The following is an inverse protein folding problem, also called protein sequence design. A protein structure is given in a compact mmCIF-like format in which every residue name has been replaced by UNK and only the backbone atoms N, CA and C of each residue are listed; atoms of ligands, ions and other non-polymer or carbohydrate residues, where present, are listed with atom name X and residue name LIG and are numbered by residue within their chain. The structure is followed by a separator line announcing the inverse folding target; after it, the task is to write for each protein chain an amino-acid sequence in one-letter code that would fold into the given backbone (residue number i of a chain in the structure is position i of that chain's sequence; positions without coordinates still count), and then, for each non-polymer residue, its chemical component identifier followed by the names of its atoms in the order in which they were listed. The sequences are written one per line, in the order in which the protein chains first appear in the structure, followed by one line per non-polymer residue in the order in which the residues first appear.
data_IF_590710514169
#
_entry.id   IF_590710514169
#
_cell.length_a   1.000
_cell.length_b   1.000
_cell.length_c   1.000
_cell.angle_alpha   90.00
_cell.angle_beta   90.00
_cell.angle_gamma   90.00
#
_symmetry.space_group_name_H-M   'P 1'
#
loop_
_entity.id
_entity.type
_entity.pdbx_description
1 polymer ?
#
# COMPACT_ATOMS: atom_id res chain seq x y z
N UNK A 1 -8.81 8.02 -17.41
CA UNK A 1 -8.52 6.81 -17.79
C UNK A 1 -7.60 5.79 -16.57
N UNK A 2 -8.18 5.36 -16.02
CA UNK A 2 -7.57 4.64 -14.86
C UNK A 2 -6.84 3.35 -15.20
N UNK A 3 -5.51 3.35 -14.36
CA UNK A 3 -4.55 1.49 -14.67
C UNK A 3 -5.60 0.69 -14.50
N UNK A 4 -6.46 0.50 -13.43
CA UNK A 4 -7.07 -0.82 -13.28
C UNK A 4 -8.07 -1.03 -14.74
N UNK A 5 -8.74 0.08 -15.75
CA UNK A 5 -9.38 0.17 -17.07
C UNK A 5 -8.10 -0.47 -17.77
N UNK A 6 -7.57 0.21 -18.07
CA UNK A 6 -5.98 -0.09 -19.11
C UNK A 6 -5.45 -1.93 -18.91
N UNK A 7 -6.14 -2.03 -17.49
CA UNK A 7 -5.23 -3.74 -17.38
C UNK A 7 -6.41 -4.75 -17.49
N UNK A 8 -7.62 -4.27 -17.34
CA UNK A 8 -8.91 -5.03 -17.38
C UNK A 8 -9.13 -5.09 -19.05
N UNK A 9 -8.66 -3.81 -19.83
CA UNK A 9 -8.93 -4.17 -20.98
C UNK A 9 -7.35 -4.73 -21.61
N UNK A 10 -6.63 -5.24 -21.33
CA UNK A 10 -5.55 -5.44 -22.09
C UNK A 10 -4.98 -6.74 -23.10
N UNK A 11 -6.26 -7.40 -22.72
CA UNK A 11 -6.54 -8.96 -23.34
C UNK A 11 -7.07 -8.24 -24.65
N UNK A 12 -8.26 -7.35 -24.72
CA UNK A 12 -9.25 -6.93 -25.47
C UNK A 12 -8.52 -6.27 -26.77
N UNK A 13 -7.45 -5.33 -26.41
CA UNK A 13 -6.66 -3.99 -26.82
C UNK A 13 -5.11 -4.90 -27.71
N UNK A 14 -5.09 -5.87 -27.01
CA UNK A 14 -3.62 -6.79 -28.19
C UNK A 14 -4.51 -7.73 -28.99
N UNK A 15 -5.88 -7.65 -28.65
CA UNK A 15 -5.79 -8.76 -29.86
C UNK A 15 -6.85 -7.97 -31.00
N UNK A 16 -7.27 -6.22 -30.48
CA UNK A 16 -7.55 -5.57 -31.75
C UNK A 16 -6.30 -5.43 -32.19
N UNK A 17 -5.37 -4.98 -31.49
CA UNK A 17 -3.77 -4.44 -32.33
C UNK A 17 -3.39 -5.70 -33.28
N UNK A 18 -3.64 -6.71 -32.78
CA UNK A 18 -2.70 -7.85 -33.59
C UNK A 18 -3.88 -7.69 -34.66
N UNK A 19 -4.95 -7.98 -35.02
CA UNK A 19 -6.25 -7.66 -35.81
C UNK A 19 -5.80 -6.90 -36.62
N UNK A 20 -5.31 -5.76 -36.18
CA UNK A 20 -5.10 -4.20 -37.38
C UNK A 20 -3.86 -4.46 -37.65
N UNK A 21 -2.65 -5.13 -37.63
CA UNK A 21 -1.54 -4.95 -38.07
C UNK A 21 -1.79 -6.32 -38.94
N UNK A 22 -2.41 -7.09 -38.98
CA UNK A 22 -2.81 -8.27 -39.82
C UNK A 22 -3.19 -7.68 -41.24
N UNK A 23 -4.05 -6.84 -40.44
CA UNK A 23 -5.29 -5.85 -41.75
C UNK A 23 -3.83 -5.39 -42.49
N UNK A 24 -2.95 -4.56 -42.36
CA UNK A 24 -2.33 -3.74 -42.69
C UNK A 24 -1.31 -4.69 -43.65
N UNK A 25 -0.57 -5.54 -43.13
CA UNK A 25 -0.05 -6.48 -44.05
C UNK A 25 -0.77 -7.05 -45.09
N UNK A 26 -2.26 -7.49 -44.50
CA UNK A 26 -2.83 -8.36 -46.17
C UNK A 26 -3.25 -7.08 -47.02
N UNK A 27 -3.23 -5.77 -46.50
CA UNK A 27 -3.45 -4.79 -47.08
C UNK A 27 -2.73 -4.18 -48.11
N UNK A 28 -1.25 -4.42 -48.08
CA UNK A 28 -0.07 -4.06 -48.54
C UNK A 28 0.29 -5.36 -49.84
N UNK A 29 -0.65 -6.47 -49.50
CA UNK A 29 -0.04 -7.48 -50.87
C UNK A 29 -1.18 -7.51 -51.38
N UNK A 30 -2.36 -6.55 -51.31
CA UNK A 30 -3.56 -6.07 -52.72
C UNK A 30 -3.06 -4.93 -53.20
N UNK A 31 -2.15 -5.19 -54.50
CA UNK A 31 -1.65 -4.21 -55.22
C UNK A 31 -3.01 -4.07 -56.22
N UNK A 32 -3.98 -4.30 -56.26
CA UNK A 32 -4.58 -4.33 -57.12
C UNK A 32 -6.62 -4.22 -56.26
N UNK A 33 -6.34 -4.33 -55.32
CA UNK A 33 -7.61 -3.42 -54.55
C UNK A 33 -8.40 -2.18 -54.80
N UNK A 34 -9.70 -2.37 -55.27
CA UNK A 34 -10.34 -1.47 -55.21
C UNK A 34 -10.81 -0.48 -54.10
N UNK A 35 -10.92 1.08 -54.53
CA UNK A 35 -10.98 1.87 -53.05
C UNK A 35 -12.73 1.59 -52.93
N UNK A 36 -12.34 0.57 -51.57
CA UNK A 36 -13.42 0.69 -50.64
C UNK A 36 -12.76 1.15 -49.09
N UNK A 37 -12.99 2.01 -48.44
CA UNK A 37 -12.61 2.75 -47.94
C UNK A 37 -11.89 1.69 -46.44
N UNK A 38 -10.59 1.43 -46.30
CA UNK A 38 -10.49 0.77 -44.83
C UNK A 38 -11.30 0.87 -43.80
N UNK A 39 -12.45 0.22 -43.49
CA UNK A 39 -13.45 -0.35 -42.51
C UNK A 39 -12.41 -0.12 -41.08
N UNK A 40 -11.95 1.24 -40.40
CA UNK A 40 -11.36 0.90 -39.35
C UNK A 40 -11.91 0.11 -38.24
N UNK A 41 -12.12 -0.56 -38.07
CA UNK A 41 -12.41 -1.51 -37.08
C UNK A 41 -12.59 -0.20 -35.41
N UNK A 42 -13.41 0.04 -35.08
CA UNK A 42 -13.85 1.00 -33.63
C UNK A 42 -12.74 0.39 -32.93
N UNK A 43 -12.11 1.22 -32.00
CA UNK A 43 -11.34 0.87 -31.09
C UNK A 43 -12.37 0.39 -29.79
N UNK A 44 -12.33 -0.95 -29.06
CA UNK A 44 -13.09 -1.97 -28.12
C UNK A 44 -12.97 -0.70 -26.75
N UNK A 45 -14.25 -1.14 -26.59
CA UNK A 45 -14.98 0.23 -25.31
C UNK A 45 -13.91 -0.17 -23.91
N UNK A 46 -13.35 0.56 -23.37
CA UNK A 46 -13.09 0.32 -22.09
C UNK A 46 -13.64 -0.55 -20.87
N UNK A 47 -14.03 -1.38 -20.50
CA UNK A 47 -14.21 -1.79 -18.94
C UNK A 47 -14.53 -0.77 -17.96
N UNK A 48 -16.00 -0.51 -17.30
CA UNK A 48 -16.18 0.45 -16.30
C UNK A 48 -15.92 -1.10 -15.07
N UNK A 49 -14.52 -0.22 -14.43
CA UNK A 49 -14.14 -1.39 -13.37
C UNK A 49 -13.42 0.55 -12.48
N UNK A 50 -13.34 0.04 -10.93
CA UNK A 50 -13.18 1.05 -10.33
C UNK A 50 -11.81 1.62 -10.53
N UNK A 51 -11.41 2.53 -10.19
CA UNK A 51 -10.02 2.73 -9.78
C UNK A 51 -9.34 1.69 -8.69
N UNK A 52 -8.69 1.84 -8.45
CA UNK A 52 -7.26 0.96 -7.80
C UNK A 52 -7.62 1.69 -6.48
N UNK A 53 -7.30 1.34 -5.05
CA UNK A 53 -7.08 2.05 -3.83
C UNK A 53 -5.20 2.32 -3.66
N UNK A 54 -5.13 3.05 -3.06
CA UNK A 54 -3.84 3.23 -3.56
C UNK A 54 -2.51 2.57 -2.89
N UNK A 55 -2.68 1.50 -2.12
CA UNK A 55 -1.46 0.56 -1.79
C UNK A 55 -2.00 -0.69 -2.81
N UNK A 56 -2.90 -0.72 -3.22
CA UNK A 56 -3.10 -1.75 -4.41
C UNK A 56 -2.47 -1.51 -5.69
N UNK A 57 -2.67 -0.08 -6.23
CA UNK A 57 -2.00 0.80 -7.05
C UNK A 57 -0.69 0.67 -7.03
N UNK A 58 -0.09 0.76 -5.83
CA UNK A 58 1.52 1.13 -5.18
C UNK A 58 2.01 -0.87 -5.54
N UNK A 59 1.00 -1.57 -5.17
CA UNK A 59 1.47 -3.25 -5.36
C UNK A 59 1.72 -3.76 -6.86
N UNK A 60 0.57 -3.10 -7.43
CA UNK A 60 0.26 -3.72 -8.93
C UNK A 60 1.42 -3.24 -9.87
N UNK A 61 2.03 -2.00 -9.30
CA UNK A 61 3.27 -0.87 -10.36
C UNK A 61 3.97 -1.63 -9.39
N UNK A 62 4.79 -1.90 -8.44
CA UNK A 62 6.04 -2.99 -7.54
C UNK A 62 6.03 -4.44 -8.70
N UNK A 63 5.02 -5.10 -8.44
CA UNK A 63 4.94 -6.14 -9.50
C UNK A 63 5.34 -5.76 -10.91
N UNK A 64 4.67 -4.94 -11.60
CA UNK A 64 4.76 -4.43 -12.56
C UNK A 64 6.58 -4.32 -13.01
N UNK A 65 7.09 -3.02 -12.60
CA UNK A 65 8.27 -2.43 -12.79
C UNK A 65 9.24 -3.20 -11.81
N UNK A 66 9.02 -3.83 -10.29
CA UNK A 66 10.11 -4.27 -9.64
C UNK A 66 10.09 -3.56 -8.58
N UNK A 67 10.26 -2.30 -8.90
CA UNK A 67 10.08 -1.19 -7.34
C UNK A 67 8.87 0.25 -7.33
N UNK A 68 9.05 0.69 -6.90
CA UNK A 68 7.94 1.73 -6.46
C UNK A 68 8.12 3.09 -7.19
N UNK A 69 7.25 3.42 -8.00
CA UNK A 69 7.57 4.72 -8.51
C UNK A 69 6.89 6.04 -8.37
N UNK A 70 5.49 5.74 -7.88
CA UNK A 70 4.55 6.78 -7.58
C UNK A 70 4.96 7.51 -5.97
N UNK A 71 4.50 6.30 -5.44
CA UNK A 71 4.63 6.70 -3.99
C UNK A 71 5.58 5.29 -3.16
N UNK A 72 5.72 5.31 -1.90
CA UNK A 72 5.89 4.42 -0.81
C UNK A 72 5.24 4.26 -0.29
N UNK A 73 5.11 2.50 -0.24
CA UNK A 73 3.69 1.93 0.71
C UNK A 73 3.59 2.50 1.79
N UNK A 74 4.61 3.21 2.39
CA UNK A 74 4.96 3.36 3.75
C UNK A 74 4.12 5.42 4.08
N UNK A 75 4.11 6.00 3.13
CA UNK A 75 3.52 7.48 2.79
C UNK A 75 2.15 7.39 3.27
N UNK A 76 1.41 6.37 3.28
CA UNK A 76 -0.05 5.65 3.38
C UNK A 76 0.05 5.68 5.29
N UNK A 77 1.08 5.84 5.95
CA UNK A 77 0.71 5.91 7.50
C UNK A 77 1.26 6.98 8.34
N UNK A 78 1.25 8.21 8.14
CA UNK A 78 2.25 9.70 8.27
C UNK A 78 1.79 9.46 9.83
N UNK A 79 0.97 9.09 10.46
CA UNK A 79 0.63 9.14 11.63
C UNK A 79 1.60 8.12 12.69
N UNK A 80 1.84 6.65 12.04
CA UNK A 80 2.75 6.40 12.69
C UNK A 80 4.29 6.86 12.63
N UNK A 81 4.80 7.14 11.30
CA UNK A 81 6.06 7.59 11.03
C UNK A 81 6.18 8.74 11.85
N UNK A 82 5.34 9.46 12.30
CA UNK A 82 5.96 10.80 13.16
C UNK A 82 5.71 10.75 14.18
N UNK A 83 5.87 8.95 14.70
CA UNK A 83 5.93 8.86 16.14
C UNK A 83 7.61 9.09 16.78
N UNK A 84 8.00 9.73 17.79
CA UNK A 84 9.17 9.99 18.34
C UNK A 84 10.32 9.02 18.55
N UNK A 85 9.33 7.83 18.51
CA UNK A 85 10.14 6.68 18.26
C UNK A 85 10.45 5.52 17.28
N UNK A 86 9.77 6.04 16.05
CA UNK A 86 10.40 5.48 14.93
C UNK A 86 11.27 6.67 14.44
N UNK A 87 11.98 6.15 13.50
CA UNK A 87 13.00 6.08 12.75
C UNK A 87 13.09 6.23 11.48
N UNK A 88 13.38 6.79 10.22
CA UNK A 88 13.87 6.40 8.98
C UNK A 88 15.56 5.77 8.84
N UNK A 89 15.68 4.81 7.51
CA UNK A 89 17.56 4.51 6.96
C UNK A 89 17.80 5.52 7.39
N UNK A 90 17.92 6.69 6.88
CA UNK A 90 18.71 8.05 7.17
C UNK A 90 19.45 8.15 8.71
N UNK A 91 17.95 8.29 9.51
CA UNK A 91 18.44 8.75 10.58
C UNK A 91 18.97 7.70 11.28
N UNK A 92 18.25 6.77 11.32
CA UNK A 92 19.21 5.42 11.90
C UNK A 92 21.00 5.01 11.38
N UNK A 93 21.20 5.61 10.31
CA UNK A 93 22.97 5.32 9.51
C UNK A 93 23.43 7.16 10.65
N UNK A 94 22.67 7.77 10.70
CA UNK A 94 23.23 9.25 11.12
C UNK A 94 23.23 8.80 12.84
N UNK A 95 22.50 7.71 13.49
CA UNK A 95 22.57 8.03 14.66
C UNK A 95 23.40 6.15 15.06
N UNK A 96 23.68 5.92 14.24
CA UNK A 96 24.23 4.50 14.65
C UNK A 96 25.25 4.37 14.78
N UNK A 97 26.55 5.61 14.65
CA UNK A 97 27.72 5.80 15.24
C UNK A 97 27.70 5.93 16.71
N UNK A 98 26.81 6.32 17.68
CA UNK A 98 26.86 6.19 19.05
C UNK A 98 26.47 4.95 19.84
N UNK A 99 26.54 3.72 19.27
CA UNK A 99 26.05 2.65 19.43
C UNK A 99 25.29 2.12 20.96
N UNK A 100 24.92 0.92 20.77
CA UNK A 100 24.10 0.48 22.13
C UNK A 100 22.75 0.86 21.88
N UNK A 101 22.32 1.19 21.17
CA UNK A 101 20.77 1.89 20.87
C UNK A 101 19.35 0.94 19.74
N UNK A 102 18.58 0.60 20.66
CA UNK A 102 18.11 0.21 19.58
C UNK A 102 16.72 1.03 18.88
N UNK A 103 16.86 0.53 17.39
CA UNK A 103 16.03 1.55 16.90
C UNK A 103 15.01 1.09 16.50
N UNK A 104 13.36 1.71 16.35
CA UNK A 104 12.40 1.17 15.69
C UNK A 104 12.05 1.84 14.68
N UNK A 105 11.89 0.87 13.39
CA UNK A 105 11.67 1.39 12.18
C UNK A 105 10.78 0.90 11.44
N UNK A 106 10.19 1.37 10.50
CA UNK A 106 9.30 1.02 9.29
C UNK A 106 9.57 0.85 8.08
N UNK A 107 9.14 -0.26 7.42
CA UNK A 107 9.91 -0.74 6.18
C UNK A 107 9.04 -1.72 5.51
N UNK A 108 9.05 -2.04 4.00
CA UNK A 108 8.68 -2.65 3.41
C UNK A 108 9.43 -3.79 2.68
N UNK A 109 9.29 -5.02 2.98
CA UNK A 109 10.05 -6.06 2.49
C UNK A 109 10.19 -6.44 0.89
N UNK A 110 11.02 -6.11 0.23
CA UNK A 110 11.23 -6.13 -1.31
C UNK A 110 11.92 -7.55 -1.43
N UNK A 111 12.36 -8.47 -0.62
CA UNK A 111 13.30 -9.45 -0.49
C UNK A 111 13.65 -10.82 0.34
N UNK A 112 13.43 -11.73 0.64
CA UNK A 112 13.31 -12.45 2.03
C UNK A 112 14.28 -13.84 1.88
N UNK A 113 15.21 -13.77 2.34
CA UNK A 113 15.71 -15.10 2.13
C UNK A 113 16.24 -16.03 3.50
N UNK A 114 16.05 -17.11 3.35
CA UNK A 114 15.97 -17.74 4.61
C UNK A 114 17.77 -18.52 4.23
N UNK A 115 18.44 -18.71 5.17
CA UNK A 115 19.44 -19.82 5.46
C UNK A 115 20.06 -20.34 6.54
N UNK A 116 20.93 -21.41 6.11
CA UNK A 116 21.48 -21.96 7.18
C UNK A 116 23.22 -21.00 8.09
N UNK A 117 23.53 -21.08 9.01
CA UNK A 117 24.69 -20.83 9.16
C UNK A 117 25.80 -22.07 9.47
N UNK A 118 26.77 -22.18 9.64
CA UNK A 118 27.98 -23.21 9.45
C UNK A 118 27.53 -23.81 10.62
N UNK A 119 27.09 -23.28 11.85
CA UNK A 119 26.62 -23.96 12.72
C UNK A 119 24.62 -24.86 12.62
N UNK A 120 24.71 -24.45 11.21
CA UNK A 120 23.24 -25.07 10.96
C UNK A 120 21.96 -24.49 11.83
N UNK A 121 22.72 -23.50 12.52
CA UNK A 121 21.22 -22.78 12.68
C UNK A 121 20.59 -21.45 11.64
N UNK A 122 18.97 -21.80 11.39
CA UNK A 122 18.57 -20.48 10.66
C UNK A 122 18.82 -19.34 11.09
N UNK A 123 18.80 -18.70 9.79
CA UNK A 123 18.60 -16.86 9.84
C UNK A 123 18.34 -16.55 8.34
N UNK A 124 17.32 -15.30 8.17
CA UNK A 124 16.85 -14.85 7.09
C UNK A 124 17.88 -12.95 6.88
N UNK A 125 18.36 -12.89 5.83
CA UNK A 125 18.40 -11.79 5.32
C UNK A 125 16.83 -11.17 4.72
N UNK A 126 16.33 -9.86 5.10
CA UNK A 126 15.46 -9.15 4.61
C UNK A 126 16.16 -7.81 3.70
N UNK A 127 15.95 -8.07 2.67
CA UNK A 127 16.10 -6.89 1.54
C UNK A 127 14.69 -5.78 2.18
N UNK A 128 14.74 -4.80 2.56
CA UNK A 128 13.66 -3.76 3.05
C UNK A 128 13.54 -2.33 2.49
N UNK A 129 12.74 -1.77 2.37
CA UNK A 129 12.79 -0.24 2.04
C UNK A 129 11.96 0.09 2.96
N UNK A 130 12.57 1.91 2.88
CA UNK A 130 11.61 3.07 3.74
C UNK A 130 11.78 4.11 2.82
N UNK A 131 11.21 5.18 3.11
CA UNK A 131 11.19 6.35 1.98
C UNK A 131 12.45 7.35 1.97
N UNK A 132 13.42 6.77 2.88
CA UNK A 132 14.85 6.85 2.91
C UNK A 132 15.97 6.08 1.71
N UNK A 133 15.60 5.18 1.92
CA UNK A 133 16.55 3.84 1.06
C UNK A 133 16.23 2.54 1.15
N UNK A 134 17.57 1.68 0.64
CA UNK A 134 17.00 0.34 0.23
C UNK A 134 18.47 -0.23 1.64
N UNK A 135 17.96 -1.38 2.12
CA UNK A 135 18.76 -1.69 3.34
C UNK A 135 18.60 -2.96 3.95
N UNK A 136 19.60 -3.77 4.16
CA UNK A 136 19.25 -5.26 4.60
C UNK A 136 19.15 -5.42 6.08
N UNK A 137 18.46 -6.26 6.72
CA UNK A 137 18.46 -6.47 8.51
C UNK A 137 18.42 -8.44 7.78
N UNK A 138 19.01 -8.57 9.63
CA UNK A 138 19.06 -10.16 9.59
C UNK A 138 18.17 -10.20 10.44
N UNK A 139 17.41 -11.42 10.25
CA UNK A 139 16.71 -11.66 11.64
C UNK A 139 17.36 -13.77 12.19
N UNK A 140 17.55 -13.64 13.18
CA UNK A 140 18.49 -14.78 14.13
C UNK A 140 16.53 -15.59 14.94
N UNK A 141 17.12 -16.73 15.16
CA UNK A 141 16.71 -17.70 15.88
C UNK A 141 15.02 -17.70 16.14
N UNK A 142 14.78 -17.51 17.45
CA UNK A 142 13.47 -17.32 17.77
C UNK A 142 12.25 -16.17 17.08
N UNK A 143 13.50 -14.92 16.83
CA UNK A 143 12.58 -13.57 15.96
C UNK A 143 12.11 -14.37 14.83
N UNK A 144 13.35 -15.13 13.85
CA UNK A 144 13.01 -15.52 12.79
C UNK A 144 11.82 -16.48 12.67
N UNK A 145 11.71 -17.44 14.02
CA UNK A 145 10.51 -18.83 13.94
C UNK A 145 9.31 -17.56 14.19
N UNK A 146 9.13 -16.51 15.07
CA UNK A 146 7.94 -16.12 14.58
C UNK A 146 7.67 -15.17 13.72
N UNK A 147 8.67 -14.35 13.19
CA UNK A 147 7.93 -13.95 11.87
C UNK A 147 8.04 -14.56 10.24
N UNK A 148 8.38 -15.42 10.09
CA UNK A 148 7.98 -16.45 9.20
C UNK A 148 6.81 -15.81 7.98
N UNK A 149 5.73 -16.02 8.93
CA UNK A 149 4.68 -16.05 7.77
C UNK A 149 4.18 -14.08 7.71
N UNK A 150 5.44 -13.53 8.21
CA UNK A 150 5.35 -12.06 7.80
C UNK A 150 6.07 -11.35 6.78
N UNK A 151 7.09 -12.57 6.75
CA UNK A 151 7.98 -12.07 5.23
C UNK A 151 8.38 -12.38 4.12
N UNK A 152 6.87 -12.01 3.62
CA UNK A 152 6.04 -11.61 2.58
C UNK A 152 6.64 -10.44 1.27
N UNK A 153 7.21 -10.39 0.46
CA UNK A 153 7.50 -9.52 -0.69
C UNK A 153 6.23 -8.63 -0.39
N UNK A 154 6.64 -7.29 -0.52
CA UNK A 154 5.66 -6.24 -0.49
C UNK A 154 4.79 -5.32 1.08
N UNK A 155 4.63 -6.80 1.21
CA UNK A 155 4.55 -5.72 3.25
C UNK A 155 5.30 -5.29 3.50
N UNK A 156 4.79 -4.27 4.41
CA UNK A 156 4.92 -3.12 5.44
C UNK A 156 4.88 -3.78 6.82
N UNK A 157 6.01 -3.53 7.47
CA UNK A 157 6.32 -3.84 9.03
C UNK A 157 6.85 -2.88 9.71
N UNK A 158 6.92 -3.25 11.01
CA UNK A 158 7.78 -2.50 11.89
C UNK A 158 8.62 -3.33 12.31
N UNK A 159 9.38 -2.88 12.70
CA UNK A 159 10.59 -4.15 13.70
C UNK A 159 11.39 -2.91 14.38
N UNK A 160 11.95 -3.28 15.51
CA UNK A 160 13.21 -3.32 16.35
C UNK A 160 14.33 -3.59 15.24
N UNK A 161 15.75 -2.79 15.61
CA UNK A 161 16.41 -2.77 14.65
C UNK A 161 17.85 -2.69 16.02
N UNK A 162 18.84 -3.49 16.01
CA UNK A 162 20.19 -3.85 16.57
C UNK A 162 21.51 -3.12 15.69
N UNK A 163 21.80 -2.50 16.12
CA UNK A 163 23.24 -1.65 15.19
C UNK A 163 24.25 -2.46 15.63
N UNK A 164 25.15 -3.51 15.01
CA UNK A 164 26.25 -3.91 14.95
C UNK A 164 27.46 -3.71 14.21
N UNK A 165 28.39 -3.98 15.11
CA UNK A 165 29.21 -3.62 13.86
C UNK A 165 30.44 -4.78 14.26
N UNK A 166 30.92 -5.35 12.90
CA UNK A 166 31.42 -7.15 12.44
C UNK A 166 32.76 -6.59 11.77
N UNK A 167 33.30 -8.08 11.51
CA UNK A 167 34.20 -7.99 10.65
C UNK A 167 34.40 -7.34 9.08
N UNK A 168 33.07 -7.42 8.62
CA UNK A 168 32.65 -7.15 7.49
C UNK A 168 31.66 -5.36 7.01
N UNK A 169 31.71 -5.11 8.53
CA UNK A 169 30.78 -3.54 8.44
C UNK A 169 29.83 -4.02 9.04
N UNK A 170 28.94 -2.90 9.04
CA UNK A 170 27.81 -2.54 10.14
C UNK A 170 27.06 -3.18 9.39
N UNK A 171 26.30 -4.21 10.48
CA UNK A 171 24.88 -5.05 10.26
C UNK A 171 23.80 -4.69 11.43
N UNK A 172 22.54 -4.76 10.63
CA UNK A 172 21.43 -4.37 11.29
C UNK A 172 20.84 -5.89 11.54
N UNK A 173 20.74 -5.83 12.71
CA UNK A 173 19.80 -7.39 13.25
C UNK A 173 18.71 -6.94 13.67
N UNK A 174 17.27 -7.51 12.92
CA UNK A 174 16.22 -6.67 13.14
C UNK A 174 15.59 -8.00 13.75
N UNK A 175 14.54 -7.65 14.83
CA UNK A 175 13.57 -8.00 15.73
C UNK A 175 12.33 -7.99 16.22
N UNK A 176 11.52 -8.72 16.74
CA UNK A 176 10.11 -8.01 17.48
C UNK A 176 9.11 -7.25 16.11
N UNK A 177 9.28 -8.02 14.87
CA UNK A 177 8.27 -7.51 13.62
C UNK A 177 7.24 -8.03 13.82
N UNK A 178 6.51 -7.19 13.47
CA UNK A 178 5.40 -6.40 13.84
C UNK A 178 4.44 -6.03 12.50
N UNK A 179 3.32 -6.57 12.04
CA UNK A 179 2.59 -6.18 11.03
C UNK A 179 2.47 -4.06 10.74
N UNK A 180 2.06 -3.62 9.81
CA UNK A 180 2.31 -2.30 9.95
C UNK A 180 0.82 -1.49 10.11
N UNK A 181 -0.24 -2.52 9.79
CA UNK A 181 -1.79 -2.10 10.21
C UNK A 181 -1.39 -2.26 11.73
N UNK A 182 -1.12 -3.37 12.24
CA UNK A 182 -1.75 -3.77 13.76
C UNK A 182 -0.79 -2.88 14.38
N UNK A 183 0.61 -2.34 14.14
CA UNK A 183 1.57 -0.98 14.94
C UNK A 183 0.79 -0.08 14.76
N UNK A 184 0.03 0.70 13.48
CA UNK A 184 -0.61 1.79 13.56
C UNK A 184 -2.00 1.87 14.41
N UNK A 185 -2.42 0.75 14.03
CA UNK A 185 -4.18 0.29 15.20
C UNK A 185 -3.76 0.74 17.17
N UNK A 186 -2.14 0.38 16.89
CA UNK A 186 -2.10 1.07 18.55
C UNK A 186 -2.21 2.48 19.00
N UNK A 187 -2.02 3.33 17.60
CA UNK A 187 -2.19 4.62 18.28
C UNK A 187 -3.45 5.05 17.84
N UNK A 188 -4.30 5.73 19.20
CA UNK A 188 -5.67 6.24 19.02
C UNK A 188 -5.47 7.97 17.95
N UNK A 189 -5.33 7.02 17.06
CA UNK A 189 -5.90 8.28 15.83
C UNK A 189 -7.24 8.21 15.37
N UNK A 190 -8.09 9.27 15.77
CA UNK A 190 -9.44 9.42 14.95
C UNK A 190 -9.30 9.70 13.73
N UNK A 191 -10.26 9.52 12.71
CA UNK A 191 -11.10 10.24 11.85
C UNK A 191 -12.08 10.98 11.77
N UNK A 192 -12.35 11.84 10.66
CA UNK A 192 -13.63 12.69 10.53
C UNK A 192 -13.44 12.53 9.18
N UNK A 193 -14.92 12.02 9.14
CA UNK A 193 -15.52 11.61 7.61
C UNK A 193 -16.30 12.69 7.39
N UNK A 194 -16.52 13.50 6.36
CA UNK A 194 -17.43 14.26 5.62
C UNK A 194 -18.31 13.94 5.03
N UNK A 195 -19.69 14.34 5.09
CA UNK A 195 -20.97 13.93 4.31
C UNK A 195 -21.84 14.63 3.70
N UNK A 196 -22.02 14.79 2.39
CA UNK A 196 -23.13 15.74 1.83
C UNK A 196 -24.44 15.22 2.51
N UNK A 197 -24.71 14.42 2.43
CA UNK A 197 -26.15 13.24 2.59
C UNK A 197 -26.05 12.44 3.54
N UNK A 198 -27.52 12.01 4.12
CA UNK A 198 -27.37 10.85 5.07
C UNK A 198 -27.22 9.50 4.07
N UNK A 199 -27.42 9.70 2.47
CA UNK A 199 -27.63 8.24 1.82
C UNK A 199 -26.42 7.21 2.46
N UNK A 200 -24.77 7.27 2.52
CA UNK A 200 -23.78 6.48 2.69
C UNK A 200 -24.17 5.82 4.30
N UNK A 201 -24.69 6.25 5.03
CA UNK A 201 -24.66 5.89 6.50
C UNK A 201 -24.68 4.38 6.85
N UNK A 202 -25.33 4.01 5.60
CA UNK A 202 -25.70 2.56 5.64
C UNK A 202 -24.69 1.56 5.25
N UNK A 203 -23.74 1.96 4.30
CA UNK A 203 -22.37 1.35 3.58
C UNK A 203 -21.16 1.81 4.76
N UNK A 204 -21.25 3.06 5.07
CA UNK A 204 -20.64 3.13 6.31
C UNK A 204 -20.75 2.55 7.42
N UNK A 205 -21.75 2.32 8.10
CA UNK A 205 -21.86 1.50 9.15
C UNK A 205 -21.78 0.19 9.07
N UNK A 206 -22.18 -0.24 7.39
CA UNK A 206 -21.31 -2.07 7.00
C UNK A 206 -19.61 -2.57 7.11
N UNK A 207 -19.18 -0.84 6.86
CA UNK A 207 -17.82 -1.24 6.68
C UNK A 207 -17.13 -0.76 8.22
N UNK A 208 -17.39 -0.04 8.81
CA UNK A 208 -16.93 -0.27 9.77
C UNK A 208 -17.38 -1.17 10.90
N UNK A 209 -18.42 -2.25 10.98
CA UNK A 209 -19.11 -3.11 11.35
C UNK A 209 -17.48 -4.29 11.71
N UNK A 210 -17.10 -4.51 10.26
CA UNK A 210 -16.19 -5.40 10.15
C UNK A 210 -14.75 -4.87 10.46
N UNK A 211 -15.17 -3.73 11.04
CA UNK A 211 -13.51 -3.36 11.22
C UNK A 211 -13.70 -2.57 12.86
N UNK A 212 -14.14 -3.14 13.59
CA UNK A 212 -15.07 -2.83 14.77
C UNK A 212 -13.62 -3.21 16.16
N UNK A 213 -12.64 -3.29 15.71
CA UNK A 213 -11.85 -4.41 16.54
C UNK A 213 -10.17 -3.28 16.72
N UNK A 214 -10.46 -2.16 16.75
CA UNK A 214 -9.72 -0.72 16.99
C UNK A 214 -9.75 -0.39 18.37
N UNK A 215 -8.79 1.17 17.93
CA UNK A 215 -9.02 1.96 19.42
C UNK A 215 -8.97 3.75 18.64
N UNK A 216 -9.19 3.53 17.17
CA UNK A 216 -9.45 5.02 16.97
C UNK A 216 -10.78 4.99 17.16
N UNK A 217 -11.32 6.69 16.95
CA UNK A 217 -12.51 6.71 16.86
C UNK A 217 -12.69 7.75 15.70
N UNK A 218 -13.97 7.57 15.59
CA UNK A 218 -14.75 8.18 14.10
C UNK A 218 -15.98 8.58 14.13
N UNK A 219 -15.47 10.24 13.98
CA UNK A 219 -16.45 11.23 14.16
C UNK A 219 -17.22 11.45 12.40
N UNK A 220 -18.37 11.58 12.50
CA UNK A 220 -19.36 11.75 11.08
C UNK A 220 -19.92 13.21 11.17
N UNK A 221 -19.35 14.03 10.04
CA UNK A 221 -19.58 15.27 9.79
C UNK A 221 -21.03 15.48 8.55
N UNK A 222 -21.80 15.77 9.07
CA UNK A 222 -22.95 16.03 7.93
C UNK A 222 -23.59 17.43 7.97
N UNK A 223 -23.44 17.75 6.28
CA UNK A 223 -23.86 19.08 6.29
C UNK A 223 -25.63 18.88 6.32
N UNK A 224 -26.45 19.70 6.74
CA UNK A 224 -27.65 20.00 6.28
C UNK A 224 -27.60 20.79 5.61
N UNK A 225 -28.33 20.42 4.63
CA UNK A 225 -29.24 21.61 3.50
C UNK A 225 -29.78 23.08 3.93
N UNK A 226 -30.04 22.62 5.25
CA UNK A 226 -30.60 23.58 5.71
C UNK A 226 -29.93 24.65 6.72
N UNK A 227 -29.58 26.25 6.17
CA UNK A 227 -28.72 26.77 6.99
C UNK A 227 -27.47 27.00 6.76
N UNK A 228 -26.35 25.84 6.58
CA UNK A 228 -24.91 26.05 6.58
C UNK A 228 -24.89 25.52 7.95
N UNK A 229 -25.88 24.57 8.77
CA UNK A 229 -25.74 23.74 10.23
C UNK A 229 -24.68 22.51 9.75
N UNK A 230 -23.91 22.30 10.34
CA UNK A 230 -23.20 20.98 10.71
C UNK A 230 -23.51 20.39 11.49
N UNK A 231 -23.98 18.94 11.35
CA UNK A 231 -24.31 17.78 12.53
C UNK A 231 -23.03 16.74 12.91
N UNK A 232 -22.20 17.26 13.85
CA UNK A 232 -20.89 16.41 14.33
C UNK A 232 -21.64 15.26 14.82
N UNK A 233 -21.40 14.08 14.92
CA UNK A 233 -21.55 12.86 15.42
C UNK A 233 -20.29 12.15 15.40
N UNK A 234 -20.10 11.46 17.03
CA UNK A 234 -18.68 10.36 17.38
C UNK A 234 -19.52 8.93 17.69
N UNK A 235 -18.93 8.60 16.88
CA UNK A 235 -19.56 6.86 16.82
C UNK A 235 -18.78 5.81 17.86
N UNK A 236 -20.09 5.61 18.95
CA UNK A 236 -19.86 4.40 19.85
C UNK A 236 -18.66 3.69 19.66
N UNK A 237 -17.29 3.24 20.59
CA UNK A 237 -16.95 2.01 20.24
C UNK A 237 -15.66 2.50 19.86
N UNK A 238 -14.79 1.64 19.52
CA UNK A 238 -12.63 1.96 18.53
C UNK A 238 -13.00 1.29 17.17
N UNK A 239 -12.56 1.56 16.37
CA UNK A 239 -12.31 0.85 15.21
C UNK A 239 -10.83 0.79 14.34
N UNK A 240 -10.94 -0.05 13.65
CA UNK A 240 -9.43 -0.20 13.08
C UNK A 240 -9.17 0.28 12.05
N UNK A 241 -8.86 2.23 12.32
CA UNK A 241 -8.30 3.20 11.41
C UNK A 241 -7.43 2.83 10.69
N UNK A 242 -7.32 1.45 9.31
CA UNK A 242 -6.28 1.21 8.68
C UNK A 242 -6.11 2.49 7.65
N UNK A 243 -4.98 2.44 6.53
CA UNK A 243 -5.10 3.51 5.35
C UNK A 243 -5.85 2.83 4.19
N UNK A 244 -6.36 0.93 4.49
CA UNK A 244 -7.06 0.50 3.45
C UNK A 244 -8.68 0.68 4.18
N UNK A 245 -9.13 0.69 5.15
CA UNK A 245 -10.28 1.32 5.77
C UNK A 245 -10.73 2.23 5.38
N UNK A 246 -9.94 3.75 5.39
CA UNK A 246 -9.85 5.23 5.61
C UNK A 246 -9.71 5.17 3.61
N UNK A 247 -8.98 4.65 2.65
CA UNK A 247 -9.48 4.67 1.55
C UNK A 247 -10.70 3.70 0.94
N UNK A 248 -11.32 3.20 1.78
CA UNK A 248 -12.70 2.83 1.26
C UNK A 248 -13.83 3.33 1.86
N UNK A 249 -13.52 4.06 2.87
CA UNK A 249 -14.51 5.17 3.47
C UNK A 249 -14.75 6.52 2.17
N UNK A 250 -13.58 6.84 2.05
CA UNK A 250 -13.23 7.94 0.63
C UNK A 250 -14.06 7.18 -0.40
N UNK A 251 -14.09 5.67 -0.52
CA UNK A 251 -14.96 5.31 -2.15
C UNK A 251 -16.07 5.06 -2.21
N UNK A 252 -17.14 5.47 -0.76
CA UNK A 252 -18.22 5.43 -0.76
C UNK A 252 -18.95 6.76 -1.59
N UNK A 253 -20.00 6.25 -2.27
CA UNK A 253 -20.79 7.45 -2.94
C UNK A 253 -21.51 8.40 -2.07
N UNK A 254 -21.22 9.62 -1.89
CA UNK A 254 -21.58 10.61 -0.60
C UNK A 254 -20.91 10.84 0.60
N UNK A 255 -19.39 10.30 0.29
CA UNK A 255 -18.50 10.64 0.81
C UNK A 255 -17.74 11.63 0.05
N UNK A 256 -17.58 12.93 1.19
CA UNK A 256 -17.04 13.89 0.60
C UNK A 256 -15.34 13.98 0.80
N UNK A 257 -14.94 13.50 2.10
CA UNK A 257 -13.23 13.63 2.76
C UNK A 257 -13.53 13.01 3.98
N UNK A 258 -11.73 12.59 3.86
CA UNK A 258 -11.89 11.71 5.34
C UNK A 258 -10.44 12.43 5.86
N UNK A 259 -10.58 13.18 7.08
CA UNK A 259 -9.46 13.40 7.69
C UNK A 259 -8.83 12.90 8.70
N UNK A 260 -7.38 13.11 9.13
CA UNK A 260 -7.09 12.37 10.89
C UNK A 260 -7.44 13.38 11.72
N UNK A 261 -7.58 13.49 12.75
CA UNK A 261 -7.83 13.92 13.78
C UNK A 261 -6.75 13.46 15.13
#
# INVERSE_FOLDING_TARGET
LFRSQMLAAAEVILRFAAHAASERESAQDNLFGGDDGATSMPPPPLPLVPEWLQLEKLSNEAQAVGFYLSAHPLESYPALLARKSMVDYEELEARADRGGEQFRIAATIEEASERKSAKGKPFAFLRVSDQTGIFEVTLFGDDLAKSRDMMIKGRSIVMAVDVRDGDKGRRLIASQLTDIDEASQTTASGIKVFLKNPDPLASLRKLLNDHNAGRGQVTLLLELATKGREVEMTLPGGFAITPQVRGALKAIPGVMDVHDV
#
